data_IF_122799613256
#
_entry.id   IF_122799613256
#
_cell.length_a   1.000
_cell.length_b   1.000
_cell.length_c   1.000
_cell.angle_alpha   90.00
_cell.angle_beta   90.00
_cell.angle_gamma   90.00
#
_symmetry.space_group_name_H-M   'P 1'
#
loop_
_entity.id
_entity.type
_entity.pdbx_description
1 polymer ?
#
# COMPACT_ATOMS: atom_id res chain seq x y z
N UNK A 1 -21.56 -13.12 -3.42
CA UNK A 1 -20.55 -11.82 -4.62
C UNK A 1 -19.53 -12.55 -4.24
N UNK A 2 -18.32 -11.45 -4.74
CA UNK A 2 -16.90 -11.79 -4.31
C UNK A 2 -16.53 -11.43 -3.09
N UNK A 3 -16.98 -10.15 -2.58
CA UNK A 3 -17.24 -10.23 -1.57
C UNK A 3 -17.48 -10.61 -0.05
N UNK A 4 -18.78 -11.30 -0.51
CA UNK A 4 -19.19 -12.47 0.31
C UNK A 4 -18.38 -13.76 0.74
N UNK A 5 -17.57 -14.42 -0.41
CA UNK A 5 -16.44 -14.85 -0.30
C UNK A 5 -15.41 -14.60 -0.10
N UNK A 6 -14.99 -13.74 -0.18
CA UNK A 6 -13.52 -12.84 0.14
C UNK A 6 -14.02 -12.69 2.45
N UNK A 7 -15.17 -12.54 2.63
CA UNK A 7 -15.22 -12.63 4.03
C UNK A 7 -15.86 -13.63 4.96
N UNK A 8 -16.55 -14.48 4.37
CA UNK A 8 -17.28 -15.86 4.55
C UNK A 8 -16.12 -17.27 4.67
N UNK A 9 -15.30 -16.81 3.81
CA UNK A 9 -14.28 -18.40 3.90
C UNK A 9 -13.24 -18.06 4.22
N UNK A 10 -12.43 -18.96 5.20
CA UNK A 10 -10.77 -19.46 6.09
C UNK A 10 -9.62 -18.76 4.77
N UNK A 11 -9.85 -18.73 3.89
CA UNK A 11 -9.28 -18.52 2.51
C UNK A 11 -9.45 -17.10 1.78
N UNK A 12 -10.63 -17.10 1.62
CA UNK A 12 -11.16 -15.47 1.71
C UNK A 12 -10.20 -14.32 2.65
N UNK A 13 -9.99 -14.67 3.85
CA UNK A 13 -9.60 -14.19 4.79
C UNK A 13 -7.90 -13.99 4.64
N UNK A 14 -7.82 -15.35 4.45
CA UNK A 14 -6.05 -15.25 4.26
C UNK A 14 -5.97 -14.49 3.13
N UNK A 15 -6.36 -14.27 1.97
CA UNK A 15 -6.11 -13.52 0.90
C UNK A 15 -6.35 -12.01 0.88
N UNK A 16 -7.30 -11.82 1.85
CA UNK A 16 -7.66 -10.57 2.16
C UNK A 16 -6.67 -9.57 2.77
N UNK A 17 -5.68 -10.89 3.65
CA UNK A 17 -4.89 -10.11 4.25
C UNK A 17 -3.33 -9.85 3.76
N UNK A 18 -3.15 -10.58 2.24
CA UNK A 18 -2.40 -10.55 1.52
C UNK A 18 -2.64 -8.97 0.75
N UNK A 19 -3.83 -9.17 0.50
CA UNK A 19 -4.40 -7.55 -0.33
C UNK A 19 -3.89 -6.69 0.41
N UNK A 20 -4.26 -6.58 1.29
CA UNK A 20 -4.42 -5.23 2.38
C UNK A 20 -2.70 -5.50 2.89
N UNK A 21 -2.19 -6.28 2.70
CA UNK A 21 0.01 -6.02 2.83
C UNK A 21 0.40 -5.56 2.22
N UNK A 22 0.16 -5.83 0.49
CA UNK A 22 0.17 -5.03 -0.65
C UNK A 22 -0.14 -3.90 -1.30
N UNK A 23 -1.38 -3.26 -0.37
CA UNK A 23 -1.94 -1.77 -0.46
C UNK A 23 -0.90 -1.39 0.75
N UNK A 24 -0.30 -1.40 2.07
CA UNK A 24 0.21 -1.09 2.54
C UNK A 24 1.44 -0.81 2.06
N UNK A 25 2.30 -2.07 1.31
CA UNK A 25 3.63 -1.98 0.47
C UNK A 25 3.23 -0.95 -0.10
N UNK A 26 2.75 -0.31 -1.31
CA UNK A 26 2.22 0.47 -2.00
C UNK A 26 2.40 1.94 -1.53
N UNK A 27 0.98 2.33 -0.49
CA UNK A 27 1.24 3.78 0.39
C UNK A 27 2.64 3.93 0.68
N UNK A 28 3.28 2.92 1.87
CA UNK A 28 4.64 3.29 2.08
C UNK A 28 5.88 3.25 1.41
N UNK A 29 5.76 2.95 0.31
CA UNK A 29 6.77 3.30 -1.01
C UNK A 29 6.42 4.53 -1.52
N UNK A 30 5.18 4.73 -2.10
CA UNK A 30 4.89 6.43 -2.02
C UNK A 30 4.85 7.04 -1.47
N UNK A 31 5.23 7.14 -0.20
CA UNK A 31 4.89 8.08 0.58
C UNK A 31 6.94 8.25 0.93
N UNK A 32 7.47 7.27 0.94
CA UNK A 32 9.23 7.56 0.83
C UNK A 32 9.52 7.80 -0.57
N UNK A 33 8.87 7.26 -1.92
CA UNK A 33 9.27 8.21 -3.08
C UNK A 33 8.79 9.93 -3.17
N UNK A 34 7.38 10.09 -2.81
CA UNK A 34 7.43 11.20 -2.39
C UNK A 34 8.47 12.30 -1.27
N UNK A 35 8.42 12.25 -0.46
CA UNK A 35 9.43 12.61 0.28
C UNK A 35 10.81 12.82 0.13
N UNK A 36 11.39 11.65 -0.43
CA UNK A 36 12.85 11.20 -1.18
C UNK A 36 12.42 12.82 -2.40
N UNK A 37 11.44 12.87 -3.01
CA UNK A 37 11.86 13.79 -4.34
C UNK A 37 11.64 15.49 -3.40
N UNK A 38 10.61 15.76 -2.86
CA UNK A 38 10.19 17.07 -1.87
C UNK A 38 11.97 17.06 -1.06
N UNK A 39 12.73 16.21 -0.47
CA UNK A 39 13.89 16.65 -0.32
C UNK A 39 14.81 16.84 -1.24
N UNK A 40 14.85 16.27 -2.48
CA UNK A 40 15.91 16.85 -3.97
C UNK A 40 15.68 18.13 -3.88
N UNK A 41 14.01 18.24 -4.25
CA UNK A 41 13.31 19.32 -4.76
C UNK A 41 14.41 20.78 -3.66
N UNK A 42 14.20 20.49 -2.09
CA UNK A 42 14.46 21.46 -1.35
C UNK A 42 16.10 21.58 -1.52
N UNK A 43 16.75 20.72 -1.79
CA UNK A 43 18.42 21.02 -2.01
C UNK A 43 18.87 21.43 -3.35
N UNK A 44 17.93 21.69 -4.36
CA UNK A 44 18.22 21.80 -5.65
C UNK A 44 17.49 23.30 -5.84
N UNK A 45 16.55 24.09 -4.51
CA UNK A 45 15.96 25.01 -4.69
C UNK A 45 17.07 26.36 -3.79
N UNK A 46 18.12 25.95 -3.35
CA UNK A 46 19.26 27.01 -2.74
C UNK A 46 20.55 26.83 -3.86
#
# INVERSE_FOLDING_TARGET
MAWELLFSSDIGLMSLAVIVGVLVIGVVMGKMYSSKMEEESRKLGK
#
